data_IF_399034238889
#
_entry.id   IF_399034238889
#
_cell.length_a   1.000
_cell.length_b   1.000
_cell.length_c   1.000
_cell.angle_alpha   90.00
_cell.angle_beta   90.00
_cell.angle_gamma   90.00
#
_symmetry.space_group_name_H-M   'P 1'
#
loop_
_entity.id
_entity.type
_entity.pdbx_description
1 polymer ?
#
# COMPACT_ATOMS: atom_id res chain seq x y z
N UNK A 1 3.96 -8.32 9.87
CA UNK A 1 4.55 -8.08 10.99
C UNK A 1 6.36 -6.98 11.14
N UNK A 2 5.92 -5.82 11.07
CA UNK A 2 7.37 -4.98 11.41
C UNK A 2 8.74 -5.48 12.21
N UNK A 3 7.32 -5.59 13.66
CA UNK A 3 7.73 -5.58 14.97
C UNK A 3 9.32 -6.93 15.21
N UNK A 4 8.78 -8.04 14.46
CA UNK A 4 9.63 -9.20 14.92
C UNK A 4 11.16 -9.02 13.73
N UNK A 5 11.37 -8.19 12.67
CA UNK A 5 12.27 -7.84 11.74
C UNK A 5 13.03 -7.01 13.57
N UNK A 6 12.61 -6.17 13.81
CA UNK A 6 12.95 -4.58 14.51
C UNK A 6 13.99 -5.79 15.73
N UNK A 7 13.32 -6.56 16.44
CA UNK A 7 13.81 -7.45 17.69
C UNK A 7 14.79 -8.43 16.18
N UNK A 8 14.70 -8.66 15.89
CA UNK A 8 15.73 -9.57 15.37
C UNK A 8 16.80 -8.81 14.86
N UNK A 9 16.93 -7.46 14.68
CA UNK A 9 17.79 -6.37 14.46
C UNK A 9 18.69 -6.69 15.87
N UNK A 10 18.08 -6.46 16.86
CA UNK A 10 18.61 -5.83 18.19
C UNK A 10 19.51 -7.24 18.56
N UNK A 11 18.80 -8.46 18.70
CA UNK A 11 19.06 -9.90 19.23
C UNK A 11 20.42 -10.51 17.97
N UNK A 12 20.17 -10.25 16.42
CA UNK A 12 21.41 -10.73 15.84
C UNK A 12 22.82 -10.60 16.24
N UNK A 13 23.35 -11.66 16.48
CA UNK A 13 24.94 -11.69 16.43
C UNK A 13 25.22 -11.21 15.16
N UNK A 14 26.22 -10.07 15.52
CA UNK A 14 26.95 -8.67 14.33
C UNK A 14 28.46 -9.79 13.86
N UNK A 15 29.06 -11.06 14.74
CA UNK A 15 30.16 -10.89 14.27
C UNK A 15 30.47 -12.10 13.56
N UNK A 16 29.08 -12.94 13.60
CA UNK A 16 28.47 -13.83 11.97
C UNK A 16 27.94 -13.44 10.85
N UNK A 17 28.62 -12.92 9.93
CA UNK A 17 28.47 -12.86 8.85
C UNK A 17 27.82 -13.43 8.22
N UNK A 18 27.16 -14.33 8.25
CA UNK A 18 25.97 -15.21 7.56
C UNK A 18 24.48 -14.56 8.36
N UNK A 19 24.27 -14.81 8.98
CA UNK A 19 23.48 -14.00 10.10
C UNK A 19 23.04 -12.79 9.44
N UNK A 20 24.01 -12.01 9.44
CA UNK A 20 23.60 -10.64 8.61
C UNK A 20 23.58 -10.61 7.49
N UNK A 21 23.71 -11.17 6.95
CA UNK A 21 23.69 -11.83 5.34
C UNK A 21 22.07 -11.92 4.42
N UNK A 22 21.84 -13.48 5.80
CA UNK A 22 20.36 -14.21 6.01
C UNK A 22 19.65 -12.59 6.17
N UNK A 23 19.71 -11.84 7.37
CA UNK A 23 18.67 -11.07 8.20
C UNK A 23 18.83 -9.76 7.32
N UNK A 24 19.33 -9.04 6.35
CA UNK A 24 19.70 -8.18 5.01
C UNK A 24 18.49 -8.73 4.21
N UNK A 25 18.68 -10.28 3.50
CA UNK A 25 17.79 -10.81 2.27
C UNK A 25 16.69 -10.64 2.78
N UNK A 26 16.23 -11.04 4.36
CA UNK A 26 14.82 -11.11 4.86
C UNK A 26 14.42 -9.60 4.55
N UNK A 27 14.81 -9.01 5.25
CA UNK A 27 14.70 -7.42 5.11
C UNK A 27 13.69 -6.99 3.55
N UNK A 28 14.94 -6.92 2.98
CA UNK A 28 14.96 -6.55 1.67
C UNK A 28 13.63 -7.56 0.82
N UNK A 29 13.36 -8.68 1.02
CA UNK A 29 12.27 -9.74 0.72
C UNK A 29 10.73 -9.16 1.48
N UNK A 30 11.07 -8.62 2.84
CA UNK A 30 9.59 -8.00 3.44
C UNK A 30 9.54 -6.80 3.04
N UNK A 31 10.22 -5.91 2.18
CA UNK A 31 9.96 -4.41 1.68
C UNK A 31 9.54 -4.53 0.59
N UNK A 32 9.89 -5.56 -0.01
CA UNK A 32 9.36 -5.55 -1.80
C UNK A 32 7.92 -5.95 -1.59
N UNK A 33 7.73 -7.11 -0.66
CA UNK A 33 5.86 -7.49 -0.46
C UNK A 33 5.48 -6.68 -0.12
N UNK A 34 5.48 -5.61 0.91
CA UNK A 34 4.78 -4.31 1.42
C UNK A 34 5.02 -3.25 0.44
N UNK A 35 5.74 -2.71 -0.80
CA UNK A 35 5.52 -2.22 -2.12
C UNK A 35 4.91 -2.58 -2.65
N UNK A 36 5.24 -3.84 -3.00
CA UNK A 36 3.98 -4.74 -4.19
C UNK A 36 2.45 -4.58 -3.52
N UNK A 37 2.59 -5.10 -2.14
CA UNK A 37 1.08 -4.55 -1.56
C UNK A 37 0.35 -2.80 -1.96
N UNK A 38 1.24 -2.49 -0.95
CA UNK A 38 1.12 -0.12 -1.69
C UNK A 38 0.80 -0.17 -2.94
N UNK A 39 1.46 -0.78 -4.20
CA UNK A 39 0.91 -0.63 -5.34
C UNK A 39 -0.16 -1.34 -6.11
N UNK A 40 -0.24 -2.32 -5.48
CA UNK A 40 -1.63 -3.25 -5.67
C UNK A 40 -2.53 -1.96 -5.44
N UNK A 41 -2.77 -1.60 -3.70
CA UNK A 41 -3.63 -1.17 -3.51
C UNK A 41 -3.77 0.06 -4.08
N UNK A 42 -2.98 1.10 -4.86
CA UNK A 42 -2.54 2.12 -5.67
C UNK A 42 -3.34 1.74 -7.20
N UNK A 43 -3.08 0.60 -7.79
CA UNK A 43 -3.44 0.53 -8.76
C UNK A 43 -5.38 -0.29 -8.62
N UNK A 44 -5.57 -0.66 -7.78
CA UNK A 44 -7.33 -1.16 -7.34
C UNK A 44 -7.78 0.54 -6.94
N UNK A 45 -7.17 1.00 -6.41
CA UNK A 45 -7.92 2.22 -6.27
C UNK A 45 -7.93 3.53 -7.29
N UNK A 46 -6.69 3.65 -8.11
CA UNK A 46 -7.23 3.86 -9.85
C UNK A 46 -7.74 3.10 -10.29
N UNK A 47 -8.13 2.18 -10.45
CA UNK A 47 -9.00 1.20 -11.55
C UNK A 47 -10.53 1.58 -10.74
N UNK A 48 -10.66 1.47 -9.41
CA UNK A 48 -11.92 2.08 -9.24
C UNK A 48 -12.45 3.29 -9.74
N UNK A 49 -11.87 4.42 -9.26
CA UNK A 49 -11.70 5.90 -9.89
C UNK A 49 -11.90 6.07 -11.18
N UNK A 50 -11.70 4.73 -11.91
CA UNK A 50 -11.53 5.38 -13.41
C UNK A 50 -11.96 4.30 -14.07
N UNK A 51 -13.11 3.82 -13.26
CA UNK A 51 -14.05 2.35 -13.74
C UNK A 51 -14.81 3.31 -14.57
N UNK A 52 -15.36 3.89 -15.98
CA UNK A 52 -16.54 4.13 -16.61
C UNK A 52 -17.85 4.14 -16.32
N UNK A 53 -17.74 2.89 -15.09
CA UNK A 53 -19.20 2.57 -14.44
C UNK A 53 -19.38 4.02 -13.04
N UNK A 54 -18.45 4.44 -12.40
CA UNK A 54 -18.46 5.15 -11.10
C UNK A 54 -18.81 6.47 -11.79
N UNK A 55 -18.41 6.91 -13.10
CA UNK A 55 -18.77 8.21 -13.55
C UNK A 55 -20.33 8.28 -14.18
N UNK A 56 -21.50 6.78 -14.67
CA UNK A 56 -22.74 6.58 -14.63
C UNK A 56 -23.26 6.42 -13.70
N UNK A 57 -23.07 6.35 -12.23
CA UNK A 57 -24.04 5.97 -10.65
C UNK A 57 -24.72 7.06 -11.01
N UNK A 58 -25.33 6.91 -10.74
CA UNK A 58 -26.90 8.07 -10.44
C UNK A 58 -27.43 8.33 -9.30
N UNK A 59 -26.24 7.58 -8.27
CA UNK A 59 -25.73 8.60 -7.00
C UNK A 59 -24.80 9.60 -6.96
N UNK A 60 -23.80 9.45 -8.13
CA UNK A 60 -22.78 10.45 -8.50
C UNK A 60 -23.25 11.57 -8.96
N UNK A 61 -23.75 11.64 -10.32
CA UNK A 61 -25.14 12.18 -10.68
C UNK A 61 -25.45 13.17 -9.95
N UNK A 62 -26.50 12.66 -9.08
CA UNK A 62 -27.02 12.93 -8.12
C UNK A 62 -26.57 13.94 -7.25
N UNK A 63 -24.96 14.04 -6.97
CA UNK A 63 -23.98 14.42 -5.79
C UNK A 63 -23.95 15.35 -6.74
N UNK A 64 -23.18 15.88 -8.28
CA UNK A 64 -22.85 16.82 -8.72
C UNK A 64 -24.08 17.45 -9.09
N UNK A 65 -24.98 17.53 -9.25
CA UNK A 65 -26.62 17.91 -9.76
C UNK A 65 -26.46 18.84 -8.43
N UNK A 66 -26.76 18.24 -7.32
CA UNK A 66 -26.25 18.98 -5.52
C UNK A 66 -25.37 19.76 -5.66
N UNK A 67 -24.13 19.45 -6.45
CA UNK A 67 -22.97 20.63 -6.00
C UNK A 67 -23.37 22.08 -6.51
N UNK A 68 -23.13 21.72 -7.72
CA UNK A 68 -24.21 22.71 -9.06
C UNK A 68 -25.28 23.99 -8.35
N UNK A 69 -26.00 22.85 -7.71
CA UNK A 69 -26.95 23.64 -7.18
C UNK A 69 -26.74 24.66 -6.32
N UNK A 70 -25.50 24.41 -5.18
CA UNK A 70 -25.40 24.65 -3.78
C UNK A 70 -24.67 26.01 -3.77
N UNK A 71 -23.52 25.55 -5.27
CA UNK A 71 -22.84 27.17 -5.98
C UNK A 71 -23.00 27.90 -6.63
N UNK A 72 -24.70 28.37 -6.85
CA UNK A 72 -25.30 29.02 -7.12
C UNK A 72 -26.24 30.30 -6.74
#
# INVERSE_FOLDING_TARGET
MPIILLFMLIFIDRNNKVYVGGFLLLLFLYTIILVTRILYAKKVWHKEFNDKDYANDASIIKMQDLTEKFDK
#
